data_IF_160483707938
#
_entry.id   IF_160483707938
#
_cell.length_a   1.000
_cell.length_b   1.000
_cell.length_c   1.000
_cell.angle_alpha   90.00
_cell.angle_beta   90.00
_cell.angle_gamma   90.00
#
_symmetry.space_group_name_H-M   'P 1'
#
loop_
_entity.id
_entity.type
_entity.pdbx_description
1 polymer ?
#
# COMPACT_ATOMS: atom_id res chain seq x y z
N UNK A 1 -9.79 -8.61 -1.69
CA UNK A 1 -10.54 -7.61 -2.29
C UNK A 1 -10.42 -6.10 -0.59
N UNK A 2 -10.20 -6.07 0.37
CA UNK A 2 -10.34 -5.23 1.26
C UNK A 2 -8.92 -4.58 1.77
N UNK A 3 -7.84 -5.36 1.59
CA UNK A 3 -6.47 -5.01 1.64
C UNK A 3 -5.65 -4.31 0.82
N UNK A 4 -6.16 -4.43 -0.80
CA UNK A 4 -5.73 -3.85 -2.08
C UNK A 4 -5.35 -2.08 -1.55
N UNK A 5 -4.51 -1.38 -2.19
CA UNK A 5 -3.38 -2.55 -3.18
C UNK A 5 -2.19 -2.82 -2.26
N UNK A 6 -1.92 -3.73 -2.72
CA UNK A 6 -0.22 -4.20 -2.03
C UNK A 6 0.69 -3.88 -2.36
N UNK A 7 1.82 -3.18 -1.56
CA UNK A 7 3.07 -2.85 -1.71
C UNK A 7 3.76 -3.81 -1.91
N UNK A 8 5.29 -3.80 -3.10
CA UNK A 8 6.01 -4.53 -2.86
C UNK A 8 7.20 -4.46 -0.97
N UNK A 9 6.89 -3.74 -0.59
CA UNK A 9 7.43 -3.90 0.82
C UNK A 9 6.61 -4.35 1.80
N UNK A 10 5.17 -4.37 1.71
CA UNK A 10 4.02 -4.97 2.52
C UNK A 10 3.72 -6.64 2.43
N UNK A 11 4.47 -7.02 1.16
CA UNK A 11 4.84 -8.16 0.86
C UNK A 11 6.09 -8.72 1.05
N UNK A 12 7.04 -8.23 0.98
CA UNK A 12 8.28 -8.52 1.58
C UNK A 12 8.81 -8.80 2.68
N UNK A 13 7.65 -8.78 3.66
CA UNK A 13 7.75 -9.42 5.51
C UNK A 13 7.61 -10.48 5.60
N UNK A 14 8.56 -11.04 6.42
CA UNK A 14 8.80 -12.44 7.29
C UNK A 14 7.48 -13.35 7.23
N UNK A 15 6.62 -12.82 8.03
CA UNK A 15 5.09 -13.51 8.57
C UNK A 15 4.35 -13.07 7.69
N UNK A 16 3.33 -13.53 7.07
CA UNK A 16 2.11 -13.63 6.45
C UNK A 16 0.58 -13.77 7.39
N UNK A 17 0.26 -12.67 8.06
CA UNK A 17 -1.24 -13.06 8.60
C UNK A 17 -2.64 -13.02 7.83
N UNK A 18 -2.32 -12.77 6.60
CA UNK A 18 -3.42 -12.87 5.67
C UNK A 18 -4.14 -14.28 5.24
N UNK A 19 -5.29 -14.25 5.08
CA UNK A 19 -6.30 -15.67 4.65
C UNK A 19 -6.11 -16.20 3.08
N UNK A 20 -4.98 -14.75 2.11
CA UNK A 20 -4.57 -15.50 1.64
C UNK A 20 -3.02 -15.40 0.80
N UNK A 21 -2.64 -15.91 -0.51
CA UNK A 21 -1.53 -15.51 -0.37
C UNK A 21 -0.61 -14.72 -0.58
N UNK A 22 0.38 -14.41 -0.61
CA UNK A 22 1.60 -13.22 -0.97
C UNK A 22 1.40 -13.26 -2.69
N UNK A 23 1.19 -14.46 -3.27
CA UNK A 23 0.68 -14.81 -4.85
C UNK A 23 -0.49 -14.23 -5.46
N UNK A 24 -1.34 -14.54 -4.51
CA UNK A 24 -2.63 -13.88 -5.11
C UNK A 24 -2.76 -12.62 -5.04
N UNK A 25 -1.88 -12.00 -4.08
CA UNK A 25 -2.19 -10.32 -3.50
C UNK A 25 -1.40 -9.55 -4.81
N UNK A 26 -0.17 -10.45 -5.24
CA UNK A 26 1.03 -9.82 -6.17
C UNK A 26 0.59 -9.96 -7.67
N UNK A 27 -0.10 -11.28 -8.23
CA UNK A 27 0.11 -11.80 -9.54
C UNK A 27 -1.30 -12.54 -9.69
N UNK A 28 -2.59 -11.59 -9.02
CA UNK A 28 -3.67 -12.48 -9.53
C UNK A 28 -4.15 -12.74 -11.08
N UNK A 29 -3.18 -12.60 -11.68
CA UNK A 29 -3.20 -12.15 -13.21
C UNK A 29 -1.96 -12.82 -14.19
N UNK A 30 -1.77 -13.77 -15.01
CA UNK A 30 -0.38 -14.56 -15.76
C UNK A 30 0.66 -12.90 -16.05
N UNK A 31 -0.15 -12.58 -16.50
CA UNK A 31 0.23 -11.39 -17.09
C UNK A 31 1.16 -10.15 -16.26
N UNK A 32 0.56 -10.01 -14.90
CA UNK A 32 1.71 -9.42 -14.26
C UNK A 32 3.37 -9.78 -13.68
N UNK A 33 3.35 -10.99 -14.08
CA UNK A 33 4.25 -11.71 -13.82
C UNK A 33 5.47 -11.21 -14.72
N UNK A 34 5.24 -10.93 -16.04
CA UNK A 34 5.75 -10.35 -17.20
C UNK A 34 6.15 -8.73 -16.76
N UNK A 35 5.38 -7.90 -16.39
CA UNK A 35 5.75 -6.80 -16.53
C UNK A 35 4.65 -6.60 -15.03
N UNK A 36 5.22 -6.06 -13.77
CA UNK A 36 4.62 -5.60 -12.75
C UNK A 36 4.48 -4.25 -12.32
N UNK A 37 3.31 -3.63 -12.36
CA UNK A 37 3.58 -2.04 -11.66
C UNK A 37 3.36 -2.56 -10.42
N UNK A 38 3.89 -1.50 -9.62
CA UNK A 38 4.11 -1.61 -8.24
C UNK A 38 3.47 -0.46 -7.79
N UNK A 39 2.42 -0.55 -6.99
CA UNK A 39 1.71 0.29 -5.90
C UNK A 39 2.60 1.09 -4.93
N UNK A 40 3.26 2.18 -4.95
CA UNK A 40 4.10 2.75 -4.22
C UNK A 40 3.50 3.01 -2.76
N UNK A 41 2.48 3.27 -2.24
CA UNK A 41 1.66 3.33 -0.58
C UNK A 41 0.65 2.31 -1.04
N UNK A 42 0.27 2.12 0.25
CA UNK A 42 -0.48 1.55 0.70
C UNK A 42 -2.31 2.01 0.65
N UNK A 43 -3.30 1.91 0.94
CA UNK A 43 -4.46 2.68 1.15
C UNK A 43 -4.12 3.48 1.74
N UNK A 44 -4.72 5.02 1.49
CA UNK A 44 -4.26 6.20 2.01
C UNK A 44 -5.93 6.54 2.85
N UNK A 45 -5.70 7.00 4.01
CA UNK A 45 -6.57 7.23 5.08
C UNK A 45 -6.79 8.72 4.71
N UNK A 46 -7.89 9.12 4.31
CA UNK A 46 -8.76 9.97 3.70
C UNK A 46 -9.37 10.76 5.06
N UNK A 47 -9.84 10.22 5.61
CA UNK A 47 -10.83 11.05 6.81
C UNK A 47 -9.65 11.26 7.85
N UNK A 48 -8.54 11.18 7.94
CA UNK A 48 -7.19 11.43 8.82
C UNK A 48 -6.79 12.98 8.14
N UNK A 49 -6.45 12.67 6.60
CA UNK A 49 -5.85 13.26 5.96
C UNK A 49 -7.11 14.66 6.25
N UNK A 50 -8.53 14.88 5.80
CA UNK A 50 -9.40 15.68 6.16
C UNK A 50 -9.49 16.45 7.43
N UNK A 51 -9.31 15.74 8.42
CA UNK A 51 -9.45 16.54 9.84
C UNK A 51 -7.69 16.89 10.19
N UNK A 52 -6.91 16.69 9.64
CA UNK A 52 -5.37 16.77 9.64
C UNK A 52 -4.85 17.99 9.10
N UNK A 53 -5.38 19.02 8.10
CA UNK A 53 -5.10 19.56 6.93
C UNK A 53 -3.88 19.98 6.38
N UNK A 54 -2.84 19.17 6.23
CA UNK A 54 -1.36 19.48 5.88
C UNK A 54 -1.55 19.74 3.67
N UNK A 55 -1.23 21.35 3.76
CA UNK A 55 -1.64 21.21 2.34
C UNK A 55 -0.29 22.58 1.78
N UNK A 56 0.96 22.17 2.46
CA UNK A 56 2.46 22.82 2.10
C UNK A 56 3.36 21.82 1.83
N UNK A 57 4.37 22.18 1.51
CA UNK A 57 5.78 21.47 1.37
C UNK A 57 6.40 21.29 2.90
N UNK A 58 6.50 22.21 4.05
CA UNK A 58 6.45 21.85 5.27
C UNK A 58 6.49 20.64 5.49
N UNK A 59 8.04 20.06 5.96
CA UNK A 59 8.11 18.60 6.45
C UNK A 59 7.16 18.05 7.74
N UNK A 60 6.26 16.71 7.52
CA UNK A 60 5.74 16.40 8.19
C UNK A 60 5.89 16.95 9.85
N UNK A 61 7.29 16.67 9.93
CA UNK A 61 7.54 17.50 11.72
C UNK A 61 7.20 17.99 12.35
N UNK A 62 6.61 19.21 10.82
CA UNK A 62 5.60 20.93 11.47
C UNK A 62 4.97 20.46 12.00
N UNK A 63 4.01 19.30 11.58
CA UNK A 63 2.66 18.95 12.14
C UNK A 63 2.96 17.92 13.14
N UNK A 64 3.43 17.21 13.77
CA UNK A 64 3.57 16.20 14.44
C UNK A 64 3.86 16.68 15.98
#
# INVERSE_FOLDING_TARGET
LKNAPHTAEALMVSEWAHPYTREEAAYPAPWLREHKFWPVAGRIDNAFGDRNLVCSCEGMEAYI
#
